data_IF_564661176672
#
_entry.id   IF_564661176672
#
_cell.length_a   1.000
_cell.length_b   1.000
_cell.length_c   1.000
_cell.angle_alpha   90.00
_cell.angle_beta   90.00
_cell.angle_gamma   90.00
#
_symmetry.space_group_name_H-M   'P 1'
#
loop_
_entity.id
_entity.type
_entity.pdbx_description
1 polymer ?
#
# COMPACT_ATOMS: atom_id res chain seq x y z
N UNK A 1 4.24 13.00 -5.46
CA UNK A 1 3.82 12.24 -6.88
C UNK A 1 2.66 12.55 -6.45
N UNK A 2 1.85 12.84 -7.36
CA UNK A 2 0.06 12.92 -7.57
C UNK A 2 -0.20 11.79 -7.87
N UNK A 3 -1.80 11.40 -7.83
CA UNK A 3 -2.35 9.75 -8.38
C UNK A 3 -2.01 10.40 -9.76
N UNK A 4 -2.26 11.04 -10.38
CA UNK A 4 -2.82 11.51 -12.16
C UNK A 4 -0.91 11.45 -12.59
N UNK A 5 -0.18 11.18 -11.63
CA UNK A 5 1.63 11.17 -12.95
C UNK A 5 1.76 9.86 -12.72
N UNK A 6 1.03 8.87 -11.90
CA UNK A 6 1.53 7.08 -11.77
C UNK A 6 1.85 6.69 -12.93
N UNK A 7 0.78 7.02 -14.44
CA UNK A 7 0.93 6.62 -15.62
C UNK A 7 2.74 6.67 -15.96
N UNK A 8 2.03 8.17 -16.30
CA UNK A 8 3.55 8.49 -16.75
C UNK A 8 4.46 8.10 -16.27
N UNK A 9 5.00 8.34 -14.92
CA UNK A 9 6.16 7.49 -13.98
C UNK A 9 6.51 5.98 -14.54
N UNK A 10 5.27 5.59 -14.14
CA UNK A 10 5.86 3.86 -14.54
C UNK A 10 6.32 3.79 -15.96
N UNK A 11 5.77 4.43 -17.03
CA UNK A 11 5.89 4.45 -18.09
C UNK A 11 7.75 4.91 -18.52
N UNK A 12 8.07 5.79 -17.82
CA UNK A 12 9.36 6.74 -18.17
C UNK A 12 10.48 5.73 -16.84
N UNK A 13 9.68 5.06 -16.28
CA UNK A 13 10.78 4.31 -15.13
C UNK A 13 10.66 2.70 -14.86
N UNK A 14 9.69 1.95 -15.45
CA UNK A 14 9.40 0.30 -15.57
C UNK A 14 11.01 -0.15 -15.89
N UNK A 15 11.50 -0.78 -15.57
CA UNK A 15 12.75 -1.55 -16.03
C UNK A 15 14.02 -0.83 -15.24
N UNK A 16 13.60 0.64 -15.10
CA UNK A 16 14.73 1.47 -14.35
C UNK A 16 15.35 0.55 -12.59
N UNK A 17 16.32 1.26 -12.02
CA UNK A 17 16.35 0.75 -10.89
C UNK A 17 15.87 1.81 -10.05
N UNK A 18 14.68 2.99 -10.64
CA UNK A 18 13.63 3.63 -9.52
C UNK A 18 12.82 2.92 -9.12
N UNK A 19 12.02 2.48 -10.17
CA UNK A 19 10.91 1.42 -9.48
C UNK A 19 11.62 -0.03 -9.14
N UNK A 20 12.59 -0.20 -9.39
CA UNK A 20 13.25 -1.69 -9.20
C UNK A 20 12.58 -2.77 -9.67
N UNK A 21 11.18 -3.47 -9.48
CA UNK A 21 10.90 -4.84 -10.42
C UNK A 21 9.90 -3.71 -11.13
N UNK A 22 9.42 -4.38 -12.48
CA UNK A 22 10.53 -6.13 -13.16
C UNK A 22 11.66 -5.35 -13.19
N UNK A 23 12.82 -6.54 -12.92
CA UNK A 23 14.31 -6.12 -13.06
C UNK A 23 14.46 -7.12 -14.03
N UNK A 24 14.91 -6.88 -15.30
CA UNK A 24 15.70 -7.89 -16.36
C UNK A 24 16.54 -7.01 -17.73
N UNK A 25 16.97 -7.65 -18.15
CA UNK A 25 17.12 -7.53 -20.01
C UNK A 25 15.59 -7.15 -21.04
N UNK A 26 15.92 -6.76 -21.71
CA UNK A 26 14.44 -6.21 -23.03
C UNK A 26 13.71 -7.59 -22.95
N UNK A 27 14.14 -8.55 -22.76
CA UNK A 27 12.99 -10.04 -23.08
C UNK A 27 12.00 -10.35 -22.15
N UNK A 28 12.80 -10.17 -20.88
CA UNK A 28 12.29 -10.23 -19.85
C UNK A 28 11.11 -9.01 -19.45
N UNK A 29 11.44 -7.64 -20.01
CA UNK A 29 10.51 -6.69 -19.77
C UNK A 29 9.70 -6.81 -20.96
N UNK A 30 9.65 -7.06 -22.11
CA UNK A 30 8.86 -7.97 -22.67
C UNK A 30 7.64 -8.49 -22.69
N UNK A 31 7.71 -9.67 -22.27
CA UNK A 31 6.98 -10.74 -21.67
C UNK A 31 6.52 -10.13 -20.07
N UNK A 32 6.96 -8.88 -19.39
CA UNK A 32 6.19 -8.80 -17.97
C UNK A 32 4.80 -8.56 -18.16
N UNK A 33 3.92 -8.77 -17.22
CA UNK A 33 2.56 -8.49 -17.65
C UNK A 33 2.52 -7.02 -17.14
N UNK A 34 1.34 -6.32 -18.05
CA UNK A 34 1.26 -5.10 -17.87
C UNK A 34 0.43 -4.66 -16.60
N UNK A 35 0.61 -3.66 -16.18
CA UNK A 35 -0.35 -3.36 -14.70
C UNK A 35 -2.00 -2.89 -14.87
N UNK A 36 -2.32 -3.99 -14.26
CA UNK A 36 -3.86 -3.27 -14.42
C UNK A 36 -4.36 -2.73 -13.08
N UNK A 37 -5.54 -1.74 -13.17
CA UNK A 37 -5.77 -1.42 -11.99
C UNK A 37 -7.17 -2.02 -11.91
N UNK A 38 -7.42 -2.36 -10.53
CA UNK A 38 -8.98 -2.37 -9.77
C UNK A 38 -9.33 -1.25 -8.70
N UNK A 39 -10.53 -1.24 -8.86
CA UNK A 39 -11.23 -0.36 -8.13
C UNK A 39 -11.64 -1.05 -6.90
N UNK A 40 -11.47 -0.41 -5.54
CA UNK A 40 -12.23 -0.82 -4.49
C UNK A 40 -12.72 -0.14 -3.49
N UNK A 41 -13.64 0.22 -3.22
CA UNK A 41 -14.39 1.03 -2.14
C UNK A 41 -14.60 0.59 -0.81
N UNK A 42 -13.94 1.30 0.52
CA UNK A 42 -13.80 0.84 1.58
C UNK A 42 -14.87 1.53 2.91
N UNK A 43 -15.99 1.11 3.22
CA UNK A 43 -16.65 1.91 3.95
C UNK A 43 -16.26 1.21 5.87
N UNK A 44 -15.98 2.35 6.71
CA UNK A 44 -15.72 2.56 7.79
C UNK A 44 -16.90 2.07 8.85
N UNK A 45 -16.48 1.29 9.27
CA UNK A 45 -17.46 0.37 10.52
C UNK A 45 -17.19 1.08 12.10
N UNK A 46 -16.44 1.69 12.20
CA UNK A 46 -15.92 1.91 13.83
C UNK A 46 -15.05 3.01 13.67
N UNK A 47 -15.09 3.84 14.54
CA UNK A 47 -13.69 4.29 14.86
C UNK A 47 -13.00 4.09 15.72
N UNK A 48 -11.33 4.63 15.11
CA UNK A 48 -10.10 3.97 15.63
C UNK A 48 -9.86 2.66 15.53
N UNK A 49 -10.01 2.15 14.60
CA UNK A 49 -10.18 0.77 13.80
C UNK A 49 -9.80 0.59 12.28
N UNK A 50 -8.61 -0.16 12.07
CA UNK A 50 -8.39 0.13 10.58
C UNK A 50 -9.95 -0.84 9.95
N UNK A 51 -10.52 -0.08 8.36
CA UNK A 51 -11.01 -0.43 8.05
C UNK A 51 -11.19 -2.03 7.07
N UNK A 52 -9.98 -2.39 6.40
CA UNK A 52 -9.81 -3.81 5.81
C UNK A 52 -8.03 -3.52 6.07
N UNK A 53 -8.12 -4.75 5.31
CA UNK A 53 -6.31 -5.27 5.20
C UNK A 53 -6.79 -5.76 3.21
N UNK A 54 -5.92 -4.42 2.48
CA UNK A 54 -6.31 -4.80 1.10
C UNK A 54 -4.58 -5.64 0.92
N UNK A 55 -4.94 -7.18 0.40
CA UNK A 55 -4.21 -7.87 0.37
C UNK A 55 -4.18 -8.44 -1.47
N UNK A 56 -2.22 -8.04 -1.55
CA UNK A 56 -1.39 -8.09 -2.74
C UNK A 56 -0.92 -9.32 -2.67
N UNK A 57 -1.47 -10.51 -3.59
CA UNK A 57 -0.91 -12.01 -2.72
C UNK A 57 0.50 -11.98 -3.35
N UNK A 58 1.17 -12.54 -2.46
CA UNK A 58 2.06 -13.42 -2.30
C UNK A 58 3.90 -12.19 -2.44
N UNK A 59 2.80 -11.06 -1.69
CA UNK A 59 4.00 -9.55 -1.87
C UNK A 59 3.50 -9.24 -0.73
N UNK A 60 1.97 -8.77 0.19
CA UNK A 60 1.64 -8.42 1.53
C UNK A 60 0.30 -8.09 1.29
N UNK A 61 0.35 -6.93 2.27
CA UNK A 61 -0.84 -6.51 2.72
C UNK A 61 -0.64 -4.94 3.07
N UNK A 62 -1.88 -3.81 2.72
CA UNK A 62 -1.80 -2.82 3.53
C UNK A 62 -2.80 -2.72 4.28
N UNK A 63 -2.59 -2.45 5.72
CA UNK A 63 -3.64 -1.95 6.45
C UNK A 63 -4.09 -0.73 5.94
N UNK A 64 -5.29 -0.65 5.99
CA UNK A 64 -6.10 0.56 5.62
C UNK A 64 -6.87 1.56 6.54
N UNK A 65 -6.76 2.68 7.08
CA UNK A 65 -7.29 3.30 8.02
C UNK A 65 -7.66 4.40 7.39
N UNK A 66 -8.84 5.10 8.08
CA UNK A 66 -8.80 6.87 8.13
C UNK A 66 -9.93 7.48 8.45
N UNK A 67 -9.87 8.69 8.45
CA UNK A 67 -10.23 9.46 9.19
C UNK A 67 -11.99 9.56 8.13
N UNK A 68 -12.48 9.50 7.13
CA UNK A 68 -13.29 9.36 6.65
C UNK A 68 -14.12 8.20 6.67
N UNK A 69 -15.19 8.44 6.15
CA UNK A 69 -16.27 7.00 6.82
C UNK A 69 -16.31 6.16 5.27
N UNK A 70 -16.14 6.59 3.93
CA UNK A 70 -15.35 6.23 2.67
C UNK A 70 -14.51 6.34 2.28
N UNK A 71 -13.48 5.31 1.79
CA UNK A 71 -12.50 5.23 0.76
C UNK A 71 -12.27 4.59 -0.13
N UNK A 72 -12.08 5.57 -1.20
CA UNK A 72 -11.81 4.68 -2.86
C UNK A 72 -10.21 4.26 -3.62
N UNK A 73 -10.04 3.55 -3.53
CA UNK A 73 -8.57 2.62 -4.07
C UNK A 73 -8.69 2.22 -5.68
N UNK A 74 -7.48 2.94 -6.61
CA UNK A 74 -7.20 2.09 -7.58
C UNK A 74 -6.11 1.35 -7.13
N UNK A 75 -6.30 -0.08 -6.92
CA UNK A 75 -5.17 -0.51 -6.96
C UNK A 75 -4.26 -1.78 -8.12
N UNK A 76 -3.20 -1.34 -8.65
CA UNK A 76 -2.73 -1.78 -9.55
C UNK A 76 -1.86 -3.27 -9.60
N UNK A 77 -1.99 -4.47 -10.13
CA UNK A 77 -0.92 -5.40 -9.81
C UNK A 77 -0.83 -5.96 -11.50
N UNK A 78 0.13 -6.38 -11.79
CA UNK A 78 -0.05 -7.87 -12.96
C UNK A 78 -1.12 -8.35 -13.39
N UNK A 79 -1.62 -7.77 -14.18
CA UNK A 79 -3.26 -8.21 -15.14
C UNK A 79 -3.99 -8.13 -14.09
N UNK A 80 -3.69 -6.89 -13.03
CA UNK A 80 -5.35 -6.66 -12.27
C UNK A 80 -4.90 -7.92 -11.02
N UNK A 81 -3.98 -9.32 -10.95
CA UNK A 81 -4.55 -10.31 -10.29
C UNK A 81 -4.36 -10.50 -8.53
N UNK A 82 -4.70 -11.50 -7.58
CA UNK A 82 -4.24 -10.96 -6.43
C UNK A 82 -4.54 -10.04 -5.98
N UNK A 83 -5.49 -9.30 -6.61
CA UNK A 83 -5.86 -8.21 -5.15
C UNK A 83 -6.93 -8.39 -4.03
N UNK A 84 -7.80 -8.56 -3.38
CA UNK A 84 -8.56 -9.16 -2.42
C UNK A 84 -8.46 -7.84 -1.04
N UNK A 85 -9.91 -7.79 -0.66
CA UNK A 85 -10.08 -7.11 0.64
C UNK A 85 -10.18 -8.55 1.82
N UNK A 86 -9.83 -8.33 3.14
CA UNK A 86 -9.88 -8.90 3.78
C UNK A 86 -10.22 -7.78 5.41
N UNK A 87 -10.79 -8.74 6.44
CA UNK A 87 -10.79 -7.78 7.57
C UNK A 87 -9.04 -7.95 8.30
N UNK A 88 -9.24 -6.87 8.68
CA UNK A 88 -7.78 -6.75 9.23
C UNK A 88 -7.28 -7.47 10.09
N UNK A 89 -5.85 -7.74 10.07
CA UNK A 89 -5.61 -8.69 11.01
C UNK A 89 -5.03 -7.86 12.10
N UNK A 90 -4.71 -6.10 11.92
CA UNK A 90 -4.20 -6.02 13.34
C UNK A 90 -5.15 -4.54 12.93
N UNK A 91 -6.02 -4.48 13.96
CA UNK A 91 -7.39 -3.65 13.65
C UNK A 91 -7.08 -2.45 14.52
N UNK A 92 -5.71 -2.48 15.33
CA UNK A 92 -5.68 -1.40 15.90
C UNK A 92 -4.35 -1.08 15.90
N UNK A 93 -3.62 -1.03 15.26
CA UNK A 93 -2.36 -0.68 14.40
C UNK A 93 -1.94 0.62 14.95
N UNK A 94 -3.23 1.80 14.36
CA UNK A 94 -3.06 2.80 14.02
C UNK A 94 -2.85 3.78 15.91
N UNK A 95 -2.80 2.91 16.73
CA UNK A 95 -2.85 3.38 17.84
C UNK A 95 -1.70 3.36 18.84
N UNK A 96 -0.70 3.09 17.78
CA UNK A 96 0.69 2.75 17.94
C UNK A 96 1.41 3.34 16.85
N UNK A 97 1.14 4.26 16.07
CA UNK A 97 1.88 5.27 15.51
C UNK A 97 2.52 6.26 16.15
N UNK A 98 3.68 6.55 15.90
CA UNK A 98 4.26 7.76 16.81
C UNK A 98 3.30 9.12 15.95
N UNK A 99 4.39 10.41 16.43
CA UNK A 99 3.53 11.82 16.04
C UNK A 99 4.05 11.62 14.59
N UNK A 100 3.04 12.59 13.46
CA UNK A 100 3.21 12.46 11.88
C UNK A 100 4.28 13.37 11.78
N UNK A 101 5.20 13.27 11.40
CA UNK A 101 6.37 14.08 10.37
C UNK A 101 5.80 15.15 9.79
N UNK A 102 5.85 16.39 10.08
CA UNK A 102 5.62 17.43 9.74
C UNK A 102 5.66 17.79 8.18
N UNK A 103 4.80 18.34 7.60
CA UNK A 103 5.05 18.02 5.77
C UNK A 103 5.41 16.91 5.11
N UNK A 104 5.24 15.57 5.60
CA UNK A 104 5.35 14.28 4.98
C UNK A 104 4.30 13.69 5.19
N UNK A 105 4.12 12.11 4.48
CA UNK A 105 3.22 11.71 4.86
C UNK A 105 3.78 9.92 5.72
N UNK A 106 4.55 10.48 6.09
CA UNK A 106 5.31 9.44 7.33
C UNK A 106 4.84 9.62 8.92
N UNK A 107 5.32 8.50 9.79
CA UNK A 107 5.02 8.81 10.99
C UNK A 107 6.47 8.47 12.11
N UNK A 108 6.53 9.08 13.29
CA UNK A 108 8.18 9.14 13.46
C UNK A 108 8.07 7.41 13.94
N UNK A 109 9.19 6.37 14.24
CA UNK A 109 8.92 5.50 15.26
C UNK A 109 8.54 5.93 16.57
N UNK A 110 7.89 5.17 17.68
CA UNK A 110 7.99 5.48 19.24
C UNK A 110 9.08 4.36 19.37
N UNK A 111 10.12 4.50 20.42
CA UNK A 111 11.23 3.91 20.57
C UNK A 111 10.23 2.76 21.37
N UNK A 112 10.44 1.71 20.98
CA UNK A 112 10.21 0.85 21.93
C UNK A 112 11.22 0.36 23.11
N UNK A 113 10.81 0.97 24.22
CA UNK A 113 11.34 0.77 25.28
C UNK A 113 10.57 -0.50 25.75
N UNK A 114 11.77 -1.62 25.34
CA UNK A 114 11.36 -3.20 25.93
C UNK A 114 11.63 -2.94 27.35
N UNK A 115 10.60 -2.60 27.81
CA UNK A 115 10.63 -3.20 29.65
C UNK A 115 10.99 -4.99 29.66
N UNK A 116 12.27 -5.09 30.10
CA UNK A 116 12.90 -5.99 30.76
C UNK A 116 11.80 -6.77 31.40
N UNK A 117 11.67 -7.70 31.10
CA UNK A 117 10.65 -8.52 32.29
C UNK A 117 11.62 -9.34 32.82
N UNK A 118 11.21 -8.87 34.56
CA UNK A 118 12.21 -9.50 35.39
C UNK A 118 11.77 -10.54 36.25
#
# INVERSE_FOLDING_TARGET
MKTEEVEEFLEKFNGTKVVGVPFGDKERLDIFPTLEGRELHLEKTRQLKAISDIVLSSIGWVNVNSGAEKVSFKVLTPEGRGITTRRPLLPFAIKYKGPRIPGTAFYKTKSMIMEKDE
#
